data_IF_316143141688
#
_entry.id   IF_316143141688
#
_cell.length_a   1.000
_cell.length_b   1.000
_cell.length_c   1.000
_cell.angle_alpha   90.00
_cell.angle_beta   90.00
_cell.angle_gamma   90.00
#
_symmetry.space_group_name_H-M   'P 1'
#
loop_
_entity.id
_entity.type
_entity.pdbx_description
1 polymer ?
#
# COMPACT_ATOMS: atom_id res chain seq x y z
N UNK A 1 -6.04 12.29 13.88
CA UNK A 1 -5.17 11.39 14.62
C UNK A 1 -5.49 9.60 13.96
N UNK A 2 -6.25 9.65 14.26
CA UNK A 2 -6.99 8.11 13.50
C UNK A 2 -6.62 7.77 12.24
N UNK A 3 -7.05 8.33 10.92
CA UNK A 3 -6.90 8.97 10.06
C UNK A 3 -5.26 8.53 9.54
N UNK A 4 -4.59 9.35 9.89
CA UNK A 4 -3.16 9.84 10.08
C UNK A 4 -2.63 8.68 10.46
N UNK A 5 -2.49 7.85 11.86
CA UNK A 5 -2.04 6.90 12.24
C UNK A 5 -2.37 5.86 11.80
N UNK A 6 -3.94 5.53 11.00
CA UNK A 6 -3.93 4.46 10.25
C UNK A 6 -2.85 4.00 8.82
N UNK A 7 -2.77 5.55 8.34
CA UNK A 7 -2.51 5.72 7.04
C UNK A 7 -0.90 5.48 7.26
N UNK A 8 0.19 6.14 8.12
CA UNK A 8 1.08 5.59 8.34
C UNK A 8 1.83 4.05 8.80
N UNK A 9 0.33 3.51 9.52
CA UNK A 9 0.92 2.02 9.82
C UNK A 9 0.58 1.42 8.75
N UNK A 10 0.18 1.38 7.54
CA UNK A 10 -0.22 1.03 6.04
C UNK A 10 0.89 0.96 5.51
N UNK A 11 1.54 2.46 5.51
CA UNK A 11 2.62 2.91 4.83
C UNK A 11 3.87 2.13 5.32
N UNK A 12 4.16 1.84 6.64
CA UNK A 12 5.16 1.38 7.28
C UNK A 12 4.90 -0.24 6.99
N UNK A 13 3.86 -0.74 7.38
CA UNK A 13 3.49 -2.28 6.68
C UNK A 13 3.69 -2.79 4.83
N UNK A 14 3.66 -1.79 4.29
CA UNK A 14 3.89 -1.97 3.01
C UNK A 14 5.33 -1.96 2.39
N UNK A 15 5.99 -0.74 3.00
CA UNK A 15 7.76 -0.25 2.78
C UNK A 15 8.60 -1.79 3.75
N UNK A 16 7.72 -2.49 5.19
CA UNK A 16 8.27 -4.15 5.46
C UNK A 16 8.59 -4.71 4.46
N UNK A 17 7.02 -4.79 4.03
CA UNK A 17 6.77 -5.83 2.81
C UNK A 17 7.42 -6.20 1.68
N UNK A 18 8.01 -4.49 1.36
CA UNK A 18 8.86 -4.26 0.18
C UNK A 18 10.04 -4.62 0.41
N UNK A 19 10.55 -4.34 1.72
CA UNK A 19 11.90 -5.18 2.43
C UNK A 19 12.00 -6.43 2.57
N UNK A 20 11.41 -7.33 2.39
CA UNK A 20 11.30 -8.79 2.19
C UNK A 20 11.71 -9.58 0.68
N UNK A 21 10.47 -8.61 0.02
CA UNK A 21 11.03 -8.99 -1.61
C UNK A 21 11.49 -8.52 -2.47
N UNK A 22 11.92 -7.40 -2.18
CA UNK A 22 13.72 -6.29 -3.12
C UNK A 22 14.73 -6.98 -2.02
N UNK A 23 15.80 -7.04 -3.27
CA UNK A 23 16.93 -7.37 -2.71
C UNK A 23 17.84 -6.10 -2.05
N UNK A 24 18.61 -6.33 -0.71
CA UNK A 24 18.82 -5.59 -0.23
C UNK A 24 19.81 -4.93 -0.80
N UNK A 25 21.25 -5.93 -1.59
CA UNK A 25 22.37 -5.34 -2.22
C UNK A 25 22.17 -4.19 -3.72
N UNK A 26 20.81 -4.00 -3.77
CA UNK A 26 20.43 -2.89 -4.91
C UNK A 26 19.64 -1.98 -4.21
N UNK A 27 19.41 -1.48 -3.78
CA UNK A 27 18.48 0.05 -3.02
C UNK A 27 18.69 -0.18 -1.48
N UNK A 28 18.96 1.04 -1.03
CA UNK A 28 18.60 1.61 0.31
C UNK A 28 17.45 1.19 1.03
N UNK A 29 17.19 0.89 2.46
CA UNK A 29 16.16 1.40 3.28
C UNK A 29 15.23 2.57 3.23
N UNK A 30 16.10 3.66 2.53
CA UNK A 30 15.09 5.06 2.72
C UNK A 30 14.38 4.93 1.49
N UNK A 31 15.08 4.19 0.64
CA UNK A 31 14.42 4.13 -1.06
C UNK A 31 13.26 3.40 -1.05
N UNK A 32 13.47 2.51 -0.33
CA UNK A 32 12.26 1.23 -0.25
C UNK A 32 11.15 2.16 0.13
N UNK A 33 11.03 3.12 1.80
CA UNK A 33 10.28 3.47 2.39
C UNK A 33 9.63 4.89 1.64
N UNK A 34 10.85 5.22 0.89
CA UNK A 34 10.54 6.49 -0.14
C UNK A 34 9.33 5.90 -1.26
N UNK A 35 9.75 4.99 -1.63
CA UNK A 35 9.24 4.19 -2.86
C UNK A 35 7.22 3.89 -2.42
N UNK A 36 7.51 3.16 -1.09
CA UNK A 36 6.32 2.77 -0.59
C UNK A 36 5.26 4.18 -0.13
N UNK A 37 5.77 5.33 0.45
CA UNK A 37 5.23 6.71 0.59
C UNK A 37 4.59 7.33 -0.39
N UNK A 38 5.25 7.02 -1.77
CA UNK A 38 5.28 7.77 -2.83
C UNK A 38 3.80 6.70 -3.69
N UNK A 39 3.94 6.01 -3.49
CA UNK A 39 2.77 4.67 -4.14
C UNK A 39 1.69 5.19 -3.09
N UNK A 40 1.98 4.97 -1.86
CA UNK A 40 0.49 5.49 -1.09
C UNK A 40 -0.15 6.86 -1.07
N UNK A 41 0.57 7.83 -1.57
CA UNK A 41 0.53 9.15 -1.73
C UNK A 41 -0.04 8.84 -3.24
N UNK A 42 0.04 8.59 -3.78
CA UNK A 42 -0.23 8.40 -5.60
C UNK A 42 0.84 9.80 -6.01
N UNK A 43 1.96 9.80 -5.71
CA UNK A 43 2.90 11.05 -5.71
C UNK A 43 3.44 10.97 -7.62
N UNK A 44 3.55 9.27 -7.13
CA UNK A 44 4.23 9.25 -8.28
C UNK A 44 5.45 9.27 -9.33
N UNK A 45 6.37 9.72 -7.72
CA UNK A 45 7.61 9.48 -7.42
C UNK A 45 8.77 8.22 -7.64
N UNK A 46 9.62 7.66 -8.44
CA UNK A 46 9.88 6.66 -7.94
C UNK A 46 11.93 6.74 -7.57
N UNK A 47 12.07 5.98 -7.18
CA UNK A 47 13.47 5.78 -6.77
C UNK A 47 14.66 5.14 -7.43
N UNK A 48 13.12 4.25 -8.53
CA UNK A 48 14.12 3.51 -9.67
C UNK A 48 13.90 2.05 -9.10
N UNK A 49 13.15 1.64 -7.41
CA UNK A 49 12.66 0.47 -7.19
C UNK A 49 11.35 -0.29 -8.01
N UNK A 50 10.54 0.40 -8.23
CA UNK A 50 9.62 0.46 -9.44
C UNK A 50 9.50 0.05 -10.71
N UNK A 51 10.78 -1.16 -11.81
CA UNK A 51 11.44 -1.59 -12.32
C UNK A 51 10.61 -2.83 -13.22
N UNK A 52 10.60 -2.62 -14.66
CA UNK A 52 9.72 -3.84 -15.57
C UNK A 52 10.59 -5.68 -15.19
N UNK A 53 11.27 -5.33 -14.43
CA UNK A 53 11.91 -6.63 -14.02
C UNK A 53 11.59 -7.28 -12.15
N UNK A 54 11.14 -6.36 -11.78
CA UNK A 54 10.62 -6.69 -9.92
C UNK A 54 10.08 -7.54 -10.16
N UNK A 55 9.97 -8.19 -8.52
CA UNK A 55 9.02 -8.97 -8.30
C UNK A 55 7.90 -8.87 -8.03
N UNK A 56 7.06 -10.21 -9.13
CA UNK A 56 5.49 -10.00 -9.51
C UNK A 56 5.12 -9.37 -7.90
N UNK A 57 5.01 -9.92 -6.81
CA UNK A 57 4.39 -9.93 -5.80
C UNK A 57 4.71 -8.22 -5.12
N UNK A 58 6.16 -8.01 -5.56
CA UNK A 58 6.40 -6.29 -5.01
C UNK A 58 5.53 -5.02 -6.11
N UNK A 59 5.17 -5.78 -7.19
CA UNK A 59 4.64 -4.84 -7.82
C UNK A 59 3.22 -4.58 -7.49
N UNK A 60 2.90 -5.93 -6.89
CA UNK A 60 1.38 -6.21 -6.63
C UNK A 60 1.14 -5.04 -5.13
N UNK A 61 2.27 -5.50 -4.38
CA UNK A 61 1.86 -4.76 -2.98
C UNK A 61 1.61 -2.74 -3.50
N UNK A 62 2.64 -2.36 -4.41
CA UNK A 62 2.29 -0.79 -5.27
C UNK A 62 1.73 -0.78 -5.91
N UNK A 63 1.44 -1.51 -6.31
CA UNK A 63 -0.42 -1.29 -7.40
C UNK A 63 -1.68 -0.97 -5.98
N UNK A 64 -1.55 -2.22 -4.97
CA UNK A 64 -2.48 -2.08 -4.20
C UNK A 64 -2.07 -0.68 -2.69
N UNK A 65 -1.26 -0.21 -2.82
CA UNK A 65 -1.12 1.15 -2.38
C UNK A 65 -1.43 2.11 -3.06
N UNK A 66 -1.56 2.30 -4.61
CA UNK A 66 -1.77 3.22 -5.08
C UNK A 66 -3.09 3.07 -4.70
N UNK A 67 -3.90 2.16 -4.99
CA UNK A 67 -5.23 1.95 -5.08
C UNK A 67 -5.98 2.61 -3.49
N UNK A 68 -5.10 1.99 -2.51
CA UNK A 68 -5.32 2.66 -1.06
C UNK A 68 -5.11 3.95 -1.35
N UNK A 69 -4.30 4.46 -1.61
CA UNK A 69 -4.21 5.72 -1.79
C UNK A 69 -4.76 6.85 -2.42
N UNK A 70 -5.51 6.25 -3.33
CA UNK A 70 -6.58 7.02 -4.45
C UNK A 70 -8.52 6.78 -3.83
N UNK A 71 -8.54 5.67 -3.27
CA UNK A 71 -9.96 5.41 -2.95
C UNK A 71 -9.74 5.96 -1.06
N UNK A 72 -8.65 6.43 -0.56
CA UNK A 72 -8.49 7.00 0.98
C UNK A 72 -8.84 5.27 1.66
N UNK A 73 -8.61 4.80 2.80
CA UNK A 73 -8.46 3.80 3.90
C UNK A 73 -9.93 3.42 3.85
N UNK A 74 -10.56 4.24 4.61
CA UNK A 74 -12.19 4.55 4.97
C UNK A 74 -12.73 3.58 3.54
N UNK A 75 -13.17 4.27 2.49
CA UNK A 75 -14.00 3.42 1.46
C UNK A 75 -13.15 1.76 1.22
N UNK A 76 -11.92 1.75 1.39
CA UNK A 76 -11.10 -0.02 1.09
C UNK A 76 -11.97 -0.70 2.57
N UNK A 77 -11.58 -0.47 3.40
CA UNK A 77 -12.11 -1.30 4.35
C UNK A 77 -13.91 -1.31 4.57
N UNK A 78 -14.55 -0.36 4.31
CA UNK A 78 -15.87 0.15 4.08
C UNK A 78 -16.08 -1.48 2.64
N UNK A 79 -15.81 -1.24 1.81
CA UNK A 79 -15.84 -2.57 0.66
C UNK A 79 -15.15 -3.77 0.99
N UNK A 80 -13.97 -3.59 1.49
CA UNK A 80 -14.24 -5.31 2.17
C UNK A 80 -14.91 -5.60 3.60
N UNK A 81 -15.60 -4.77 3.98
CA UNK A 81 -16.82 -5.38 5.16
C UNK A 81 -17.73 -5.41 4.17
N UNK A 82 -18.25 -4.93 3.17
CA UNK A 82 -19.50 -5.07 2.14
C UNK A 82 -19.23 -6.25 1.84
N UNK A 83 -18.27 -6.64 0.95
CA UNK A 83 -17.32 -7.90 0.39
C UNK A 83 -18.04 -9.32 1.19
N UNK A 84 -17.45 -9.02 2.44
CA UNK A 84 -17.47 -10.18 3.58
C UNK A 84 -18.65 -10.70 4.34
N UNK A 85 -19.22 -9.33 5.13
CA UNK A 85 -20.36 -9.70 5.84
C UNK A 85 -21.69 -9.50 4.99
N UNK A 86 -21.67 -8.89 3.55
CA UNK A 86 -22.66 -8.68 2.70
C UNK A 86 -23.34 -7.74 2.91
N UNK A 87 -24.39 -6.71 2.10
CA UNK A 87 -24.80 -5.62 1.65
C UNK A 87 -26.49 -5.99 2.62
N UNK A 88 -26.64 -7.18 3.89
CA UNK A 88 -27.70 -7.91 4.31
C UNK A 88 -28.41 -6.27 5.54
N UNK A 89 -29.08 -5.94 5.06
CA UNK A 89 -29.79 -5.02 5.95
C UNK A 89 -30.13 -5.33 7.33
N UNK A 90 -29.66 -4.72 8.23
CA UNK A 90 -30.01 -4.98 9.53
C UNK A 90 -31.64 -5.41 9.50
N UNK A 91 -31.82 -5.96 9.96
CA UNK A 91 -33.42 -6.84 9.86
C UNK A 91 -34.29 -5.96 11.50
N UNK A 92 -35.83 -5.30 11.11
CA UNK A 92 -36.09 -4.50 11.91
C UNK A 92 -35.77 -5.49 13.32
#
# INVERSE_FOLDING_TARGET
>A
AVLTGLYLFLMMAGAVALTYLIDPSSYSLADIIFESATAQGTVGLSTGVARPAMNPWAEGILIFQMWIGRLEIFPVFILLRSLVAGTAPARP
#
